data_IF_293768060182
#
_entry.id   IF_293768060182
#
_cell.length_a   1.000
_cell.length_b   1.000
_cell.length_c   1.000
_cell.angle_alpha   90.00
_cell.angle_beta   90.00
_cell.angle_gamma   90.00
#
_symmetry.space_group_name_H-M   'P 1'
#
loop_
_entity.id
_entity.type
_entity.pdbx_description
1 polymer ?
#
# COMPACT_ATOMS: atom_id res chain seq x y z
N UNK A 1 48.83 11.76 -78.96
CA UNK A 1 49.87 11.43 -77.81
C UNK A 1 49.63 10.27 -77.28
N UNK A 2 50.15 9.41 -77.13
CA UNK A 2 51.64 8.92 -78.19
C UNK A 2 51.78 7.14 -78.21
N UNK A 3 52.08 6.89 -79.40
CA UNK A 3 52.31 5.39 -79.78
C UNK A 3 53.38 4.77 -79.61
N UNK A 4 53.96 3.44 -79.84
CA UNK A 4 54.91 3.03 -80.27
C UNK A 4 54.49 1.47 -79.21
N UNK A 5 54.18 0.59 -80.24
CA UNK A 5 54.30 -0.57 -80.88
C UNK A 5 55.36 -1.58 -80.16
N UNK A 6 54.85 -2.92 -80.65
CA UNK A 6 55.42 -3.99 -80.24
C UNK A 6 56.99 -4.58 -80.98
N UNK A 7 57.94 -5.18 -80.03
CA UNK A 7 59.14 -5.49 -81.35
C UNK A 7 59.45 -7.21 -81.27
N UNK A 8 58.96 -7.98 -81.94
CA UNK A 8 59.62 -9.00 -82.66
C UNK A 8 60.74 -9.00 -83.15
N UNK A 9 61.89 -9.62 -82.62
CA UNK A 9 62.94 -10.07 -83.80
C UNK A 9 62.95 -11.48 -84.01
N UNK A 10 62.92 -12.02 -85.18
CA UNK A 10 62.91 -13.16 -85.74
C UNK A 10 63.85 -13.17 -86.96
N UNK A 11 64.92 -14.23 -86.74
CA UNK A 11 66.46 -14.73 -87.18
C UNK A 11 66.27 -14.60 -89.16
N UNK A 12 67.56 -13.87 -89.11
CA UNK A 12 68.77 -14.07 -89.14
C UNK A 12 68.93 -14.61 -90.12
N UNK A 13 70.11 -14.31 -91.42
CA UNK A 13 71.10 -15.16 -92.28
C UNK A 13 72.34 -13.85 -92.38
N UNK A 14 73.14 -14.82 -91.72
CA UNK A 14 74.76 -13.71 -92.29
C UNK A 14 75.11 -14.80 -93.42
N UNK A 15 75.94 -14.48 -94.18
CA UNK A 15 77.51 -15.40 -95.08
C UNK A 15 78.14 -14.45 -95.18
N UNK A 16 79.44 -14.57 -95.51
CA UNK A 16 80.65 -14.25 -95.81
C UNK A 16 81.43 -12.85 -95.08
N UNK A 17 82.41 -12.61 -94.45
CA UNK A 17 83.52 -12.08 -94.92
C UNK A 17 84.56 -12.34 -94.12
N UNK A 18 85.97 -12.60 -94.94
CA UNK A 18 87.30 -12.96 -94.11
C UNK A 18 87.94 -11.99 -93.54
N UNK A 19 88.74 -11.47 -92.34
CA UNK A 19 90.20 -11.15 -92.09
C UNK A 19 89.41 -9.43 -91.99
N UNK A 20 90.58 -8.75 -91.57
CA UNK A 20 91.97 -8.74 -90.68
C UNK A 20 91.63 -7.51 -90.07
N UNK A 21 93.07 -7.26 -89.07
CA UNK A 21 92.78 -6.00 -88.71
C UNK A 21 92.92 -5.84 -87.00
N UNK A 22 94.04 -6.59 -86.59
CA UNK A 22 94.17 -6.02 -84.86
C UNK A 22 94.05 -4.58 -84.56
N UNK A 23 94.10 -5.02 -83.20
CA UNK A 23 93.90 -4.10 -82.05
C UNK A 23 92.90 -2.79 -81.12
N UNK A 24 92.91 -2.55 -80.14
CA UNK A 24 92.57 -2.05 -79.15
C UNK A 24 91.26 -1.32 -79.05
N UNK A 25 90.19 -1.81 -78.10
CA UNK A 25 89.71 -1.30 -77.08
C UNK A 25 88.85 -2.44 -76.58
N UNK A 26 89.27 -2.48 -74.85
CA UNK A 26 88.08 -2.99 -73.71
C UNK A 26 87.08 -2.08 -73.88
N UNK A 27 85.65 -2.69 -73.75
CA UNK A 27 85.45 -2.83 -72.26
C UNK A 27 84.22 -3.95 -72.49
N UNK A 28 83.80 -5.13 -72.33
CA UNK A 28 82.09 -5.42 -71.17
C UNK A 28 82.06 -6.34 -71.23
N UNK A 29 83.21 -6.71 -70.01
CA UNK A 29 82.75 -8.12 -68.73
C UNK A 29 81.80 -8.15 -68.01
N UNK A 30 80.64 -7.35 -68.45
CA UNK A 30 79.74 -7.09 -67.08
C UNK A 30 78.00 -7.78 -67.58
N UNK A 31 77.99 -8.37 -68.35
CA UNK A 31 76.52 -8.85 -68.62
C UNK A 31 76.37 -10.36 -68.48
N UNK A 32 77.04 -11.42 -67.60
CA UNK A 32 76.95 -12.89 -67.63
C UNK A 32 77.05 -12.97 -66.71
N UNK A 33 76.78 -12.44 -65.08
CA UNK A 33 76.69 -12.26 -63.95
C UNK A 33 75.61 -11.85 -62.86
N UNK A 34 74.43 -11.77 -63.62
CA UNK A 34 73.57 -11.27 -62.75
C UNK A 34 72.22 -12.03 -62.91
N UNK A 35 71.66 -13.44 -63.10
CA UNK A 35 70.68 -14.18 -62.97
C UNK A 35 71.08 -15.56 -62.32
N UNK A 36 71.56 -15.43 -61.31
CA UNK A 36 71.50 -16.22 -60.27
C UNK A 36 70.60 -15.85 -59.15
N UNK A 37 68.93 -16.21 -59.57
CA UNK A 37 68.21 -16.97 -58.28
C UNK A 37 68.60 -16.92 -57.03
N UNK A 38 69.20 -15.74 -56.00
CA UNK A 38 69.22 -16.02 -55.05
C UNK A 38 68.53 -16.73 -54.08
N UNK A 39 68.76 -18.02 -54.04
CA UNK A 39 67.58 -18.67 -53.63
C UNK A 39 68.41 -18.67 -51.94
N UNK A 40 67.36 -17.20 -51.32
CA UNK A 40 68.06 -17.11 -49.72
C UNK A 40 67.48 -18.55 -49.30
N UNK A 41 68.52 -19.24 -48.87
CA UNK A 41 68.55 -20.43 -48.09
C UNK A 41 68.16 -19.85 -46.82
N UNK A 42 66.57 -19.59 -46.71
CA UNK A 42 66.15 -18.84 -45.56
C UNK A 42 66.14 -20.19 -44.48
N UNK A 43 67.42 -19.10 -43.34
CA UNK A 43 68.41 -20.35 -42.20
C UNK A 43 66.94 -20.98 -41.54
N UNK A 44 66.97 -22.23 -41.26
CA UNK A 44 66.20 -23.06 -40.33
C UNK A 44 65.41 -22.64 -39.50
N UNK A 45 66.25 -21.82 -38.83
CA UNK A 45 66.01 -21.08 -37.27
C UNK A 45 65.23 -19.74 -37.72
N UNK A 46 64.84 -19.34 -38.42
CA UNK A 46 64.01 -18.45 -38.94
C UNK A 46 62.84 -18.54 -38.99
N UNK A 47 62.59 -19.21 -39.58
CA UNK A 47 61.55 -19.99 -40.45
C UNK A 47 60.83 -21.06 -39.57
N UNK A 48 61.76 -21.85 -38.66
CA UNK A 48 61.14 -22.16 -37.24
C UNK A 48 61.04 -21.52 -36.13
N UNK A 49 61.27 -20.76 -35.72
CA UNK A 49 60.99 -19.28 -34.94
C UNK A 49 59.92 -18.55 -35.17
N UNK A 50 59.71 -18.10 -36.71
CA UNK A 50 58.28 -18.13 -36.49
C UNK A 50 57.14 -18.79 -36.87
N UNK A 51 57.53 -20.17 -37.30
CA UNK A 51 56.24 -21.03 -36.22
C UNK A 51 56.10 -21.06 -35.21
N UNK A 52 57.36 -21.13 -34.39
CA UNK A 52 57.16 -20.91 -32.91
C UNK A 52 56.52 -20.10 -32.31
N UNK A 53 56.50 -18.99 -32.70
CA UNK A 53 55.91 -17.47 -32.47
C UNK A 53 54.10 -17.49 -32.72
N UNK A 54 54.17 -18.32 -33.80
CA UNK A 54 52.32 -18.60 -34.02
C UNK A 54 52.30 -19.61 -33.55
N UNK A 55 53.03 -20.35 -33.20
CA UNK A 55 52.26 -21.94 -32.12
C UNK A 55 52.12 -21.20 -30.86
N UNK A 56 53.33 -20.22 -30.26
CA UNK A 56 53.19 -19.90 -29.22
C UNK A 56 51.94 -18.80 -28.73
N UNK A 57 51.59 -17.64 -29.54
CA UNK A 57 50.34 -17.09 -29.50
C UNK A 57 49.37 -17.28 -29.64
N UNK A 58 48.99 -18.29 -30.18
CA UNK A 58 47.60 -18.98 -30.19
C UNK A 58 47.46 -19.85 -28.59
N UNK A 59 48.46 -20.66 -28.57
CA UNK A 59 48.51 -21.21 -27.08
C UNK A 59 47.95 -19.71 -26.06
N UNK A 60 48.73 -19.13 -26.02
CA UNK A 60 48.78 -17.95 -25.10
C UNK A 60 46.83 -17.50 -25.45
N UNK A 61 46.74 -17.09 -26.51
CA UNK A 61 45.07 -16.50 -26.64
C UNK A 61 44.49 -17.97 -26.60
N UNK A 62 44.39 -19.02 -26.22
CA UNK A 62 43.89 -19.97 -26.05
C UNK A 62 43.55 -19.98 -24.70
N UNK A 63 44.88 -20.17 -24.10
CA UNK A 63 44.99 -19.77 -22.21
C UNK A 63 44.23 -18.92 -21.72
N UNK A 64 44.54 -17.69 -22.28
CA UNK A 64 43.96 -16.61 -21.83
C UNK A 64 42.30 -16.49 -22.10
N UNK A 65 41.84 -16.89 -22.99
CA UNK A 65 40.37 -16.91 -23.05
C UNK A 65 39.63 -18.23 -22.37
N UNK A 66 40.50 -19.08 -21.88
CA UNK A 66 40.03 -19.81 -20.91
C UNK A 66 39.84 -19.59 -19.61
N UNK A 67 41.23 -18.88 -19.10
CA UNK A 67 40.68 -17.73 -17.93
C UNK A 67 40.01 -16.70 -18.04
N UNK A 68 39.60 -16.32 -19.30
CA UNK A 68 39.02 -15.17 -19.00
C UNK A 68 37.13 -16.04 -18.78
N UNK A 69 36.89 -15.55 -17.76
CA UNK A 69 35.61 -15.22 -17.20
C UNK A 69 34.62 -13.79 -17.98
N UNK A 70 33.77 -14.79 -18.73
CA UNK A 70 32.75 -13.90 -19.31
C UNK A 70 31.79 -13.36 -17.88
N UNK A 71 31.49 -12.34 -17.65
CA UNK A 71 31.00 -11.78 -16.66
C UNK A 71 29.70 -11.59 -17.28
N UNK A 72 28.44 -12.61 -17.37
CA UNK A 72 27.36 -12.70 -17.62
C UNK A 72 26.44 -11.72 -16.76
N UNK A 73 26.19 -10.55 -16.86
CA UNK A 73 25.26 -10.03 -15.79
C UNK A 73 23.67 -9.62 -16.73
N UNK A 74 23.23 -10.63 -16.13
CA UNK A 74 22.05 -10.71 -16.44
C UNK A 74 20.65 -9.47 -15.65
N UNK A 75 20.55 -8.59 -16.99
CA UNK A 75 19.72 -7.35 -15.81
C UNK A 75 18.60 -7.93 -15.36
N UNK A 76 18.43 -8.48 -14.29
CA UNK A 76 17.24 -9.00 -13.89
C UNK A 76 16.35 -7.53 -13.40
N UNK A 77 14.92 -6.99 -13.68
CA UNK A 77 14.32 -6.50 -13.23
C UNK A 77 13.44 -6.70 -11.84
N UNK A 78 14.16 -6.39 -10.56
CA UNK A 78 13.81 -6.76 -9.61
C UNK A 78 12.58 -5.79 -9.13
N UNK A 79 11.35 -6.41 -8.52
CA UNK A 79 10.60 -5.45 -8.31
C UNK A 79 10.69 -5.39 -6.40
N UNK A 80 11.03 -4.16 -5.96
CA UNK A 80 10.49 -4.16 -4.32
C UNK A 80 9.23 -3.68 -4.01
N UNK A 81 9.02 -5.03 -3.72
CA UNK A 81 7.39 -4.52 -2.76
C UNK A 81 7.74 -4.01 -1.61
N UNK A 82 7.50 -3.46 -0.85
CA UNK A 82 7.41 -3.04 0.51
C UNK A 82 6.88 -4.21 1.48
N UNK A 83 7.64 -4.71 2.62
CA UNK A 83 7.14 -6.27 3.49
C UNK A 83 5.95 -5.93 4.52
N UNK A 84 5.11 -4.44 3.73
CA UNK A 84 3.88 -4.24 4.66
C UNK A 84 2.90 -4.12 3.88
N UNK A 85 1.90 -4.13 4.50
CA UNK A 85 -0.25 -3.97 4.06
C UNK A 85 0.42 -2.52 3.67
N UNK A 86 0.29 -1.27 2.95
CA UNK A 86 -0.31 -0.03 2.53
C UNK A 86 -1.83 -0.23 3.17
N UNK A 87 -2.01 -0.12 4.72
CA UNK A 87 -2.98 0.32 5.12
C UNK A 87 -3.43 2.05 5.09
N UNK A 88 -4.49 2.88 4.19
CA UNK A 88 -5.12 3.74 4.67
C UNK A 88 -5.62 4.23 6.62
N UNK A 89 -4.41 4.95 6.60
CA UNK A 89 -5.23 5.26 8.30
C UNK A 89 -6.61 6.07 8.21
N UNK A 90 -7.68 5.45 8.91
CA UNK A 90 -8.76 6.02 8.86
C UNK A 90 -9.06 6.33 10.49
N UNK A 91 -10.02 7.50 10.64
CA UNK A 91 -10.41 8.16 11.94
C UNK A 91 -11.81 7.15 11.72
N UNK A 92 -11.94 6.76 12.77
CA UNK A 92 -13.30 5.99 13.61
C UNK A 92 -14.39 7.24 13.39
N UNK A 93 -14.10 8.59 13.73
CA UNK A 93 -14.99 9.58 14.04
C UNK A 93 -14.76 10.46 12.92
N UNK A 94 -15.52 11.10 12.36
CA UNK A 94 -15.10 12.32 11.10
C UNK A 94 -15.46 13.71 11.99
N UNK A 95 -14.54 14.25 11.82
CA UNK A 95 -14.33 15.95 12.54
C UNK A 95 -13.53 16.36 11.82
N UNK A 96 -13.19 17.81 12.24
CA UNK A 96 -12.58 18.63 11.74
C UNK A 96 -11.14 18.42 11.87
N UNK A 97 -10.26 18.49 11.07
CA UNK A 97 -8.36 18.20 11.46
C UNK A 97 -8.46 19.59 12.51
N UNK A 98 -7.62 19.38 13.44
CA UNK A 98 -7.29 20.23 14.23
C UNK A 98 -5.37 20.38 13.83
N UNK A 99 -4.80 19.62 13.87
CA UNK A 99 -3.13 19.68 13.61
C UNK A 99 -2.61 17.92 13.24
N UNK A 100 -2.03 18.08 12.30
CA UNK A 100 -1.12 16.77 11.78
C UNK A 100 0.06 16.52 12.87
N UNK A 101 0.73 15.41 13.41
CA UNK A 101 2.21 15.58 14.16
C UNK A 101 3.03 14.82 13.29
N UNK A 102 2.43 14.45 12.12
CA UNK A 102 3.28 13.71 11.65
C UNK A 102 4.05 14.37 9.55
N UNK A 103 4.88 14.27 9.15
CA UNK A 103 5.38 14.56 8.06
C UNK A 103 6.13 13.45 7.11
N UNK A 104 5.87 13.57 5.99
CA UNK A 104 5.76 12.68 4.62
C UNK A 104 6.89 11.81 4.96
N UNK A 105 6.73 10.51 4.62
CA UNK A 105 8.34 9.66 5.11
C UNK A 105 8.40 9.31 6.49
N UNK A 106 7.89 9.87 7.44
CA UNK A 106 8.06 9.76 9.10
C UNK A 106 7.73 7.93 9.46
N UNK A 107 8.57 7.58 10.49
CA UNK A 107 8.13 6.29 10.66
C UNK A 107 7.79 6.28 11.87
N UNK A 108 6.70 5.71 12.11
CA UNK A 108 5.33 5.90 13.11
C UNK A 108 5.03 4.39 13.74
N UNK A 109 5.05 4.52 14.82
CA UNK A 109 5.12 3.75 15.99
C UNK A 109 3.64 3.02 15.75
N UNK A 110 2.96 1.72 16.62
CA UNK A 110 1.52 1.62 16.72
C UNK A 110 1.13 2.45 18.67
N UNK A 111 0.63 3.29 18.55
CA UNK A 111 -0.24 4.49 19.27
C UNK A 111 0.38 5.62 19.47
N UNK A 112 1.21 5.89 18.29
CA UNK A 112 1.17 7.11 18.01
C UNK A 112 0.31 8.49 17.71
N UNK A 113 0.25 9.46 18.42
CA UNK A 113 -0.74 10.65 17.75
C UNK A 113 -0.01 11.23 16.02
N UNK A 114 -1.29 10.43 15.36
CA UNK A 114 -1.07 11.16 13.62
C UNK A 114 -1.67 12.17 13.85
N UNK A 115 -2.93 12.47 14.28
CA UNK A 115 -3.59 13.44 14.21
C UNK A 115 -4.55 14.02 15.52
N UNK A 116 -4.73 14.91 15.35
CA UNK A 116 -5.78 15.77 16.34
C UNK A 116 -7.03 16.36 15.85
N UNK A 117 -8.43 15.70 16.27
CA UNK A 117 -9.33 16.52 15.99
C UNK A 117 -10.31 17.43 16.64
N UNK A 118 -10.57 18.32 16.05
CA UNK A 118 -10.89 19.64 16.64
C UNK A 118 -12.48 18.98 17.83
N UNK A 119 -11.96 19.05 19.28
CA UNK A 119 -13.20 18.26 20.51
C UNK A 119 -14.56 18.91 20.17
N UNK A 120 -14.72 20.27 20.08
CA UNK A 120 -16.07 20.96 20.29
C UNK A 120 -16.95 20.65 19.42
N UNK A 121 -17.37 19.70 18.25
CA UNK A 121 -18.30 19.79 17.80
C UNK A 121 -18.79 17.82 18.91
N UNK A 122 -17.71 17.27 19.03
CA UNK A 122 -17.96 15.79 19.70
C UNK A 122 -18.44 16.41 21.29
N UNK A 123 -17.91 17.40 21.51
CA UNK A 123 -18.39 17.73 23.13
C UNK A 123 -19.91 18.31 23.33
N UNK A 124 -20.05 19.27 22.00
CA UNK A 124 -21.55 20.16 21.84
C UNK A 124 -22.37 18.79 21.75
N UNK A 125 -22.37 17.75 20.96
CA UNK A 125 -23.61 16.39 20.83
C UNK A 125 -23.28 15.93 22.42
N UNK A 126 -22.19 15.08 22.82
CA UNK A 126 -22.21 14.74 24.29
C UNK A 126 -23.10 15.73 25.06
N UNK A 127 -22.77 16.97 25.30
CA UNK A 127 -23.57 17.90 26.16
C UNK A 127 -24.66 18.24 25.58
N UNK A 128 -25.69 18.10 24.87
CA UNK A 128 -26.69 17.68 24.32
C UNK A 128 -27.48 16.62 24.60
N UNK A 129 -26.40 15.26 24.24
CA UNK A 129 -27.15 14.28 24.64
C UNK A 129 -27.12 13.54 26.23
N UNK A 130 -26.38 14.34 26.80
CA UNK A 130 -26.68 14.31 28.32
C UNK A 130 -27.61 15.10 29.19
N UNK A 131 -28.11 16.32 28.23
CA UNK A 131 -29.17 17.02 28.61
C UNK A 131 -30.49 16.25 28.25
N UNK A 132 -30.47 15.93 26.99
CA UNK A 132 -31.70 14.92 26.69
C UNK A 132 -31.63 13.78 27.86
N UNK A 133 -31.10 12.71 27.96
CA UNK A 133 -30.79 11.86 28.87
C UNK A 133 -31.63 12.38 30.27
N UNK A 134 -31.08 13.40 30.65
CA UNK A 134 -32.01 13.48 31.96
C UNK A 134 -33.12 13.80 31.84
N UNK A 135 -33.23 14.67 30.82
CA UNK A 135 -34.96 15.30 30.40
C UNK A 135 -35.51 13.83 30.56
N UNK A 136 -35.02 12.88 29.54
CA UNK A 136 -35.57 11.76 29.61
C UNK A 136 -36.30 11.15 30.96
N UNK A 137 -34.96 11.09 31.61
CA UNK A 137 -35.44 10.21 33.06
C UNK A 137 -35.96 10.78 33.75
N UNK A 138 -36.11 12.38 33.75
CA UNK A 138 -36.98 13.12 35.15
C UNK A 138 -38.55 13.14 34.50
N UNK A 139 -39.02 12.94 32.93
CA UNK A 139 -39.90 12.32 32.78
C UNK A 139 -40.12 11.07 32.69
N UNK A 140 -39.63 10.05 32.58
CA UNK A 140 -39.64 8.69 33.24
C UNK A 140 -40.35 8.75 34.74
N UNK A 141 -39.54 9.10 35.72
CA UNK A 141 -39.63 9.05 37.14
C UNK A 141 -40.76 9.93 37.08
N UNK A 142 -41.12 10.79 36.54
CA UNK A 142 -42.77 11.88 37.09
C UNK A 142 -43.82 10.70 36.38
N UNK A 143 -43.76 10.11 35.69
CA UNK A 143 -44.86 8.98 35.47
C UNK A 143 -45.10 7.89 36.31
N UNK A 144 -43.45 7.57 36.45
CA UNK A 144 -43.50 6.61 37.28
C UNK A 144 -44.45 6.81 38.88
N UNK A 145 -44.13 8.39 39.14
CA UNK A 145 -44.74 8.29 40.39
C UNK A 145 -46.61 8.62 40.36
N UNK A 146 -46.72 9.29 39.15
CA UNK A 146 -48.35 9.07 38.79
C UNK A 146 -48.99 7.91 38.66
N UNK A 147 -48.34 7.11 38.53
CA UNK A 147 -48.99 5.91 37.94
C UNK A 147 -48.53 4.75 39.91
N UNK A 148 -48.02 5.38 40.48
CA UNK A 148 -48.15 4.91 42.31
C UNK A 148 -48.61 5.63 43.32
N UNK A 149 -49.65 6.84 42.32
CA UNK A 149 -50.90 7.29 43.08
C UNK A 149 -49.64 8.02 44.28
N UNK A 150 -48.57 8.27 43.95
CA UNK A 150 -47.85 9.12 45.68
C UNK A 150 -47.96 10.67 44.66
N UNK A 151 -49.02 11.33 44.55
CA UNK A 151 -48.55 12.62 43.86
C UNK A 151 -47.73 13.48 45.32
N UNK A 152 -46.40 12.72 45.01
CA UNK A 152 -45.48 13.95 45.81
C UNK A 152 -45.69 14.98 44.74
N UNK A 153 -45.65 16.36 45.81
CA UNK A 153 -45.75 17.76 44.67
C UNK A 153 -44.83 18.43 44.39
N UNK A 154 -43.50 17.52 43.77
CA UNK A 154 -42.20 17.99 43.33
C UNK A 154 -41.96 17.19 42.29
N UNK A 155 -43.32 18.34 41.35
CA UNK A 155 -43.36 17.93 39.44
C UNK A 155 -41.54 18.79 39.16
N UNK A 156 -40.62 18.21 38.56
CA UNK A 156 -38.95 18.68 37.66
C UNK A 156 -40.08 19.72 37.37
N UNK A 157 -39.42 21.27 37.90
CA UNK A 157 -39.87 22.40 37.17
C UNK A 157 -39.62 22.47 35.59
N UNK A 158 -39.42 21.52 34.83
CA UNK A 158 -38.70 22.00 33.58
C UNK A 158 -39.71 20.74 32.78
N UNK A 159 -40.59 20.56 33.10
CA UNK A 159 -41.32 19.66 31.84
C UNK A 159 -41.98 19.99 31.20
N UNK A 160 -42.34 19.79 29.89
CA UNK A 160 -43.18 19.82 28.61
C UNK A 160 -44.56 20.39 29.38
N UNK A 161 -45.01 21.77 28.17
CA UNK A 161 -46.31 22.11 29.23
C UNK A 161 -47.33 21.06 28.71
N UNK A 162 -47.80 20.89 27.89
CA UNK A 162 -48.39 19.67 28.17
C UNK A 162 -48.51 18.04 29.05
N UNK A 163 -47.57 18.15 29.82
CA UNK A 163 -47.65 17.25 30.84
C UNK A 163 -48.24 17.89 31.60
N UNK A 164 -47.61 18.80 32.08
CA UNK A 164 -48.07 19.82 33.07
C UNK A 164 -49.91 20.20 33.11
N UNK A 165 -50.25 19.86 32.02
CA UNK A 165 -52.04 20.40 31.97
C UNK A 165 -52.57 18.88 31.90
N UNK A 166 -52.10 17.86 31.21
CA UNK A 166 -52.79 16.34 31.56
C UNK A 166 -52.70 16.46 33.31
N UNK A 167 -51.48 16.54 34.16
CA UNK A 167 -51.65 16.25 35.05
C UNK A 167 -52.63 16.94 35.61
N UNK A 168 -52.63 18.39 35.70
CA UNK A 168 -53.87 18.75 36.73
C UNK A 168 -54.97 18.58 36.34
N UNK A 169 -55.42 18.04 34.78
CA UNK A 169 -56.82 17.37 34.57
C UNK A 169 -56.88 16.02 35.25
N UNK A 170 -56.09 15.07 35.55
CA UNK A 170 -55.96 13.73 36.10
C UNK A 170 -56.26 14.22 37.79
N UNK A 171 -55.50 15.38 38.27
CA UNK A 171 -55.99 15.39 39.63
C UNK A 171 -57.24 15.86 40.02
N UNK A 172 -57.92 17.03 39.07
CA UNK A 172 -59.12 17.05 39.49
C UNK A 172 -60.00 15.65 38.85
N UNK A 173 -59.55 15.20 38.02
CA UNK A 173 -60.91 14.19 37.71
C UNK A 173 -60.51 13.07 39.20
N UNK A 174 -59.21 12.72 39.72
CA UNK A 174 -59.13 12.22 40.78
C UNK A 174 -60.03 12.10 41.76
N UNK A 175 -59.60 13.57 41.90
CA UNK A 175 -60.53 14.43 43.16
C UNK A 175 -61.87 13.93 42.90
N UNK A 176 -62.23 14.54 41.83
CA UNK A 176 -63.96 14.15 41.64
C UNK A 176 -64.60 12.88 41.91
N UNK A 177 -63.74 11.85 41.71
CA UNK A 177 -63.94 10.35 41.87
C UNK A 177 -63.59 9.98 43.07
N UNK A 178 -62.65 10.93 43.81
CA UNK A 178 -63.15 10.10 45.18
C UNK A 178 -64.44 10.97 45.87
N UNK A 179 -64.77 11.71 45.45
CA UNK A 179 -66.14 12.63 46.35
C UNK A 179 -66.78 11.56 46.08
N UNK A 180 -67.29 11.14 44.25
CA UNK A 180 -68.51 10.18 44.01
C UNK A 180 -68.04 8.88 44.85
N UNK A 181 -67.00 8.41 44.79
CA UNK A 181 -66.94 7.26 45.93
C UNK A 181 -67.13 7.53 47.24
N UNK A 182 -67.04 8.73 47.75
CA UNK A 182 -67.58 8.92 49.10
C UNK A 182 -68.68 9.20 49.48
N UNK A 183 -70.05 9.98 48.30
CA UNK A 183 -71.11 9.75 48.29
C UNK A 183 -71.67 8.34 48.40
N UNK A 184 -71.45 7.41 47.11
CA UNK A 184 -71.49 5.81 47.17
C UNK A 184 -71.45 4.97 48.42
N UNK A 185 -70.17 5.37 49.03
CA UNK A 185 -69.98 4.92 50.18
C UNK A 185 -71.18 5.13 51.24
N UNK A 186 -70.81 6.90 51.25
CA UNK A 186 -72.31 7.23 52.13
C UNK A 186 -73.65 6.31 52.05
N UNK A 187 -73.47 5.85 50.91
CA UNK A 187 -75.04 5.91 50.49
C UNK A 187 -75.58 4.24 50.65
N UNK A 188 -74.20 3.68 51.21
CA UNK A 188 -74.60 1.99 51.76
C UNK A 188 -75.25 2.10 53.13
N UNK A 189 -76.18 1.95 53.18
CA UNK A 189 -77.34 2.06 54.38
C UNK A 189 -77.19 1.30 55.41
N UNK A 190 -76.88 0.83 56.60
CA UNK A 190 -78.21 0.22 57.58
C UNK A 190 -78.19 -1.42 57.45
N UNK A 191 -77.95 -2.02 56.08
CA UNK A 191 -78.09 -3.22 56.31
C UNK A 191 -76.87 -4.24 57.00
N UNK A 192 -75.69 -3.29 57.35
CA UNK A 192 -74.92 -4.53 58.94
C UNK A 192 -75.40 -4.52 60.07
N UNK A 193 -75.94 -3.40 60.57
CA UNK A 193 -76.25 -3.16 61.73
C UNK A 193 -77.65 -3.85 62.05
N UNK A 194 -78.49 -4.61 61.11
CA UNK A 194 -79.91 -5.09 61.15
C UNK A 194 -79.41 -6.57 60.95
N UNK A 195 -78.65 -6.99 62.05
CA UNK A 195 -78.74 -8.64 62.52
C UNK A 195 -79.99 -8.58 63.56
N UNK A 196 -80.93 -9.49 63.08
CA UNK A 196 -81.74 -9.98 64.26
C UNK A 196 -80.79 -10.73 65.48
N UNK A 197 -80.71 -10.19 66.50
CA UNK A 197 -80.73 -11.32 67.60
C UNK A 197 -81.59 -12.22 67.82
N UNK A 198 -81.02 -13.61 66.93
CA UNK A 198 -82.18 -14.61 67.18
C UNK A 198 -81.61 -15.91 67.23
N UNK A 199 -81.24 -16.81 67.91
CA UNK A 199 -81.08 -17.85 67.83
C UNK A 199 -80.28 -18.37 68.46
N UNK A 200 -79.98 -18.76 69.90
CA UNK A 200 -78.94 -19.53 70.46
C UNK A 200 -79.50 -20.37 70.51
N UNK A 201 -78.95 -22.07 69.44
CA UNK A 201 -79.06 -22.79 69.64
C UNK A 201 -78.09 -23.97 69.45
N UNK A 202 -77.45 -23.93 71.00
CA UNK A 202 -77.00 -25.22 71.58
C UNK A 202 -76.60 -26.33 69.78
N UNK A 203 -74.82 -27.19 70.26
CA UNK A 203 -74.87 -27.88 70.04
C UNK A 203 -73.58 -28.21 70.89
N UNK A 204 -73.45 -29.91 71.23
CA UNK A 204 -72.78 -30.44 72.16
C UNK A 204 -71.21 -30.85 71.65
N UNK A 205 -70.15 -30.64 72.48
CA UNK A 205 -68.62 -31.14 71.99
C UNK A 205 -69.26 -32.75 71.82
N UNK A 206 -68.41 -33.42 71.65
CA UNK A 206 -67.93 -35.10 71.57
C UNK A 206 -66.64 -35.12 71.99
N UNK A 207 -66.02 -36.56 72.55
CA UNK A 207 -64.68 -36.14 73.44
C UNK A 207 -63.37 -36.26 72.33
#
# INVERSE_FOLDING_TARGET
>A
MVRIQAFTPGQGTNPDDKGDTVLSTQPSREAEQFDKPVILRQSPRWSRAVVWSIVGVTVATIGWACLAKFEEAVPAQGKLEPLGMVQPVQAPVGGVVQQVYVTEGQAVEVGDRLVSLDPKATQAQLTSLEVIRTKLQEENAFYRSQLADQIDASAPADLAPGIVQLTSNRAALVAENALYRAQLAGISPERACQRPSGLAYRRPMPN
#
